data_IF_510985668435
#
_entry.id   IF_510985668435
#
_cell.length_a   1.000
_cell.length_b   1.000
_cell.length_c   1.000
_cell.angle_alpha   90.00
_cell.angle_beta   90.00
_cell.angle_gamma   90.00
#
_symmetry.space_group_name_H-M   'P 1'
#
loop_
_entity.id
_entity.type
_entity.pdbx_description
1 polymer ?
#
# COMPACT_ATOMS: atom_id res chain seq x y z
N UNK A 1 -7.59 -8.11 -7.13
CA UNK A 1 -6.18 -8.24 -7.95
C UNK A 1 -5.88 -7.30 -8.98
N UNK A 2 -5.55 -6.28 -9.25
CA UNK A 2 -5.44 -5.25 -9.95
C UNK A 2 -4.13 -5.11 -10.36
N UNK A 3 -3.43 -4.35 -11.01
CA UNK A 3 -1.67 -3.65 -11.00
C UNK A 3 -1.60 -2.95 -10.51
N UNK A 4 -2.37 -2.04 -10.28
CA UNK A 4 -2.54 -0.65 -9.51
C UNK A 4 -2.29 -0.95 -8.35
N UNK A 5 -2.63 -2.39 -7.32
CA UNK A 5 -2.28 -3.01 -6.02
C UNK A 5 -1.15 -3.50 -5.70
N UNK A 6 -0.37 -4.33 -7.03
CA UNK A 6 1.00 -4.66 -6.94
C UNK A 6 1.99 -3.72 -7.45
N UNK A 7 1.72 -2.80 -7.79
CA UNK A 7 2.39 -1.61 -8.15
C UNK A 7 2.35 -0.74 -6.94
N UNK A 8 1.44 -0.43 -6.27
CA UNK A 8 1.44 0.49 -4.69
C UNK A 8 2.17 -0.43 -3.29
N UNK A 9 2.04 -1.66 -3.59
CA UNK A 9 2.85 -2.44 -2.84
C UNK A 9 4.28 -2.59 -3.50
N UNK A 10 4.97 -2.51 -4.32
CA UNK A 10 5.54 -2.61 -4.59
C UNK A 10 6.87 -1.47 -4.31
N UNK A 11 5.90 -0.27 -4.35
CA UNK A 11 6.48 1.24 -4.31
C UNK A 11 6.62 1.27 -2.46
N UNK A 12 5.29 0.65 -1.60
CA UNK A 12 5.40 0.68 -0.46
C UNK A 12 7.00 0.35 0.18
N UNK A 13 7.32 -1.13 -0.61
CA UNK A 13 8.50 -1.61 -0.06
C UNK A 13 9.96 -0.95 -0.76
N UNK A 14 10.01 -0.35 -1.80
CA UNK A 14 10.92 0.15 -2.61
C UNK A 14 11.10 1.75 -1.69
N UNK A 15 10.62 2.09 -1.49
CA UNK A 15 9.97 3.85 -1.28
C UNK A 15 10.30 3.49 0.60
N UNK A 16 10.01 2.57 1.41
CA UNK A 16 10.35 2.65 2.22
C UNK A 16 8.60 3.04 3.94
N UNK A 17 7.65 2.93 2.83
CA UNK A 17 6.14 2.80 3.54
C UNK A 17 5.36 3.95 2.98
N UNK A 18 4.07 3.69 2.82
CA UNK A 18 3.09 4.82 2.77
C UNK A 18 3.00 5.91 2.51
N UNK A 19 3.61 7.06 3.11
CA UNK A 19 3.86 7.95 2.83
C UNK A 19 4.92 8.70 1.82
N UNK A 20 6.39 7.59 1.36
CA UNK A 20 6.45 7.91 0.27
C UNK A 20 6.26 7.30 -0.88
N UNK A 21 5.41 6.23 -0.62
CA UNK A 21 5.00 5.58 -1.90
C UNK A 21 3.77 6.73 -2.31
N UNK A 22 2.67 7.22 -1.40
CA UNK A 22 1.89 7.90 -2.08
C UNK A 22 2.29 9.42 -2.81
N UNK A 23 3.60 10.10 -2.62
CA UNK A 23 4.07 11.03 -3.36
C UNK A 23 4.83 10.42 -4.38
N UNK A 24 5.35 8.81 -4.34
CA UNK A 24 5.70 8.47 -5.77
C UNK A 24 4.93 8.53 -7.17
N UNK A 25 3.35 7.79 -6.57
CA UNK A 25 2.31 7.34 -7.14
C UNK A 25 1.40 8.51 -7.39
N UNK A 26 1.48 9.30 -7.04
CA UNK A 26 0.82 10.57 -7.08
C UNK A 26 -0.74 10.45 -6.90
N UNK A 27 -0.37 9.87 -5.57
CA UNK A 27 -1.79 9.19 -4.68
C UNK A 27 -2.08 9.57 -3.56
N UNK A 28 -2.99 9.64 -2.97
CA UNK A 28 -3.58 10.24 -1.52
C UNK A 28 -2.82 9.07 -0.55
N UNK A 29 -2.17 8.92 0.73
CA UNK A 29 -1.96 8.03 1.62
C UNK A 29 -2.82 7.25 1.72
N UNK A 30 -4.22 7.73 1.81
CA UNK A 30 -5.24 6.85 2.10
C UNK A 30 -5.90 5.85 1.02
N UNK A 31 -5.51 6.22 -0.13
CA UNK A 31 -5.99 5.85 -1.82
C UNK A 31 -4.54 4.31 -1.77
N UNK A 32 -3.25 4.87 -1.16
CA UNK A 32 -2.20 3.69 -1.33
C UNK A 32 -2.73 2.23 -0.02
N UNK A 33 -3.31 3.08 1.25
CA UNK A 33 -3.46 2.53 2.39
C UNK A 33 -4.65 1.17 1.98
N UNK A 34 -5.92 1.94 1.34
CA UNK A 34 -7.08 1.51 0.64
C UNK A 34 -6.24 0.17 -0.37
N UNK A 35 -5.97 0.07 -1.21
CA UNK A 35 -5.15 -0.34 -2.55
C UNK A 35 -4.73 -1.55 -1.85
N UNK A 36 -3.34 -1.55 -0.63
CA UNK A 36 -2.82 -2.62 0.25
C UNK A 36 -3.73 -3.43 0.80
N UNK A 37 -4.68 -2.73 1.65
CA UNK A 37 -5.46 -3.60 2.08
C UNK A 37 -6.65 -4.39 1.38
N UNK A 38 -7.27 -3.40 0.40
CA UNK A 38 -8.20 -4.55 -0.87
C UNK A 38 -6.79 -5.76 -1.10
N UNK A 39 -5.96 -5.68 -1.11
CA UNK A 39 -4.75 -6.31 -1.74
C UNK A 39 -4.57 -8.05 -1.06
N UNK A 40 -4.53 -7.27 0.24
CA UNK A 40 -4.52 -8.21 1.61
C UNK A 40 -5.61 -8.95 1.57
N UNK A 41 -6.79 -8.19 1.52
CA UNK A 41 -8.19 -8.84 1.70
C UNK A 41 -8.59 -9.87 0.94
N UNK A 42 -8.11 -9.76 -0.76
CA UNK A 42 -8.36 -10.45 -1.80
C UNK A 42 -7.48 -11.66 -1.94
N UNK A 43 -6.36 -11.63 -1.24
CA UNK A 43 -5.21 -12.56 -1.14
C UNK A 43 -5.25 -13.81 -0.08
N UNK A 44 -6.48 -13.10 1.04
CA UNK A 44 -6.40 -13.90 2.41
C UNK A 44 -5.23 -13.92 3.31
N UNK A 45 -3.95 -13.05 3.22
CA UNK A 45 -3.31 -12.78 3.35
C UNK A 45 -2.37 -11.65 4.15
N UNK A 46 -1.77 -10.86 5.73
CA UNK A 46 -1.41 -9.72 5.81
C UNK A 46 0.20 -9.79 4.62
N UNK A 47 0.34 -9.06 4.09
CA UNK A 47 1.65 -8.98 3.48
C UNK A 47 2.45 -7.81 4.29
N UNK A 48 1.75 -6.69 4.64
CA UNK A 48 3.05 -5.65 5.02
C UNK A 48 2.38 -6.15 7.14
N UNK A 49 3.23 -5.84 7.65
CA UNK A 49 3.43 -6.37 9.13
C UNK A 49 3.94 -5.12 9.78
N UNK A 50 2.27 -4.17 10.62
CA UNK A 50 2.04 -3.05 11.45
C UNK A 50 2.43 -1.83 11.05
N UNK A 51 2.59 -1.00 9.70
CA UNK A 51 2.40 0.55 9.59
C UNK A 51 0.61 0.61 9.64
N UNK A 52 -0.04 0.47 10.31
CA UNK A 52 -0.95 0.34 11.23
C UNK A 52 -1.51 1.90 12.09
N UNK A 53 -0.43 2.86 12.17
CA UNK A 53 0.37 3.98 12.75
C UNK A 53 -0.66 5.04 11.99
N UNK A 54 -1.90 5.06 12.12
CA UNK A 54 -2.47 6.05 11.82
C UNK A 54 -2.00 7.65 12.49
N UNK A 55 -1.72 8.46 11.95
CA UNK A 55 -1.43 9.85 13.01
C UNK A 55 -1.66 11.03 11.77
#
# INVERSE_FOLDING_TARGET
MTLTQIHTLLAVLDYGGFTEASKRLFMTQSAVSQAIATLEQELGVEILSGEKHCS
#
